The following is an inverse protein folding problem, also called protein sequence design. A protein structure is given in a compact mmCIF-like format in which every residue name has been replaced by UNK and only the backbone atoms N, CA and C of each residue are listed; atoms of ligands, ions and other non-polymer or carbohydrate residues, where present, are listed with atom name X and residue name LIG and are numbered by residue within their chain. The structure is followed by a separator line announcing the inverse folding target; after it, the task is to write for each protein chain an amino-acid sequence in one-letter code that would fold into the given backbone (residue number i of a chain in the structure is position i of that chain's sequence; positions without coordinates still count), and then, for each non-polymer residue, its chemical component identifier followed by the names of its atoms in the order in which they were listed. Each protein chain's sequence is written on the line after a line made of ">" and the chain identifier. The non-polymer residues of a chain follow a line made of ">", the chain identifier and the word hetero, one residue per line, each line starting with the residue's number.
data_IF_532052656891
#
_entry.id   IF_532052656891
#
_cell.length_a   1.000
_cell.length_b   1.000
_cell.length_c   1.000
_cell.angle_alpha   90.00
_cell.angle_beta   90.00
_cell.angle_gamma   90.00
#
_symmetry.space_group_name_H-M   'P 1'
#
loop_
_entity.id
_entity.type
_entity.pdbx_description
1 polymer ?
#
# COMPACT_ATOMS: atom_id res chain seq x y z
N UNK A 1 -23.92 40.12 -11.81
CA UNK A 1 -22.84 40.63 -12.84
C UNK A 1 -22.40 39.36 -13.09
N UNK A 2 -21.74 38.29 -12.52
CA UNK A 2 -20.73 37.40 -12.75
C UNK A 2 -21.50 36.09 -13.28
N UNK A 3 -22.75 35.44 -12.87
CA UNK A 3 -23.31 34.85 -13.57
C UNK A 3 -23.95 35.35 -14.77
N UNK A 4 -24.79 36.01 -14.89
CA UNK A 4 -24.89 36.56 -16.11
C UNK A 4 -23.94 36.42 -17.55
N UNK A 5 -23.45 37.24 -17.15
CA UNK A 5 -21.89 36.89 -18.16
C UNK A 5 -21.40 35.80 -18.23
N UNK A 6 -21.45 34.39 -17.42
CA UNK A 6 -21.08 33.37 -18.15
C UNK A 6 -22.18 32.59 -17.91
N UNK A 7 -23.22 32.74 -17.74
CA UNK A 7 -24.35 31.70 -18.25
C UNK A 7 -24.75 32.08 -19.79
N UNK A 8 -24.69 33.61 -20.08
CA UNK A 8 -25.18 34.07 -21.77
C UNK A 8 -23.99 33.75 -22.88
N UNK A 9 -22.85 34.25 -22.18
CA UNK A 9 -21.36 34.21 -23.23
C UNK A 9 -20.68 33.01 -22.81
N UNK A 10 -20.41 32.09 -24.02
CA UNK A 10 -18.96 31.05 -23.91
C UNK A 10 -18.13 30.83 -22.65
N UNK A 11 -17.99 29.76 -21.92
CA UNK A 11 -17.50 29.89 -20.80
C UNK A 11 -15.37 29.79 -21.61
N UNK A 12 -14.86 30.69 -20.86
CA UNK A 12 -13.39 30.92 -21.01
C UNK A 12 -12.76 29.73 -19.83
N UNK A 13 -11.99 28.44 -21.27
CA UNK A 13 -11.01 27.64 -20.00
C UNK A 13 -10.39 27.63 -19.98
N UNK A 14 -9.00 27.54 -19.17
CA UNK A 14 -8.11 27.73 -18.69
C UNK A 14 -6.99 26.56 -18.40
N UNK A 15 -5.62 26.24 -18.69
CA UNK A 15 -5.16 24.97 -17.70
C UNK A 15 -4.54 25.78 -16.50
N UNK A 16 -4.23 24.64 -15.57
CA UNK A 16 -3.72 24.49 -14.26
C UNK A 16 -2.76 23.44 -14.09
N UNK A 17 -2.25 23.30 -15.24
CA UNK A 17 -1.26 21.77 -15.57
C UNK A 17 0.04 22.46 -14.96
N UNK A 18 0.25 23.84 -14.92
CA UNK A 18 1.74 24.49 -14.35
C UNK A 18 1.33 24.07 -12.35
N UNK A 19 0.28 23.92 -11.69
CA UNK A 19 0.08 23.90 -10.55
C UNK A 19 0.24 22.25 -10.12
N UNK A 20 -0.37 21.57 -10.98
CA UNK A 20 -0.33 19.92 -10.15
C UNK A 20 1.04 18.98 -11.46
N UNK A 21 2.44 20.04 -11.73
CA UNK A 21 2.84 19.17 -12.67
C UNK A 21 3.71 17.90 -12.11
N UNK A 22 4.15 18.02 -10.83
CA UNK A 22 5.04 17.42 -10.11
C UNK A 22 5.09 15.65 -10.43
N UNK A 23 3.42 15.37 -10.29
CA UNK A 23 2.85 14.04 -10.19
C UNK A 23 3.16 13.20 -11.55
N UNK A 24 3.15 13.77 -13.05
CA UNK A 24 2.92 13.95 -13.79
C UNK A 24 4.58 13.73 -14.67
N UNK A 25 5.74 14.50 -14.49
CA UNK A 25 6.72 14.45 -15.06
C UNK A 25 7.30 13.33 -14.06
N UNK A 26 7.49 13.10 -13.00
CA UNK A 26 8.12 11.79 -12.35
C UNK A 26 7.55 10.74 -12.39
N UNK A 27 5.42 10.59 -13.27
CA UNK A 27 5.52 9.21 -14.21
C UNK A 27 6.20 9.01 -15.35
N UNK A 28 6.52 10.29 -16.27
CA UNK A 28 7.09 10.72 -17.31
C UNK A 28 8.38 10.17 -17.38
N UNK A 29 9.42 10.37 -16.40
CA UNK A 29 10.47 10.11 -16.17
C UNK A 29 10.33 8.64 -16.06
N UNK A 30 9.66 8.09 -15.06
CA UNK A 30 9.38 6.57 -14.67
C UNK A 30 9.20 5.73 -15.77
N UNK A 31 8.61 6.06 -17.07
CA UNK A 31 8.27 5.38 -18.48
C UNK A 31 9.14 5.82 -19.40
N UNK A 32 10.27 6.98 -18.84
CA UNK A 32 11.44 6.88 -19.71
C UNK A 32 10.90 7.57 -21.12
N UNK A 33 9.96 8.72 -20.92
CA UNK A 33 9.11 9.65 -22.33
C UNK A 33 9.87 10.93 -21.78
N UNK A 34 10.26 11.12 -20.88
CA UNK A 34 11.30 12.32 -20.39
C UNK A 34 12.27 11.64 -19.97
N UNK A 35 13.81 12.08 -20.33
CA UNK A 35 14.95 11.16 -20.19
C UNK A 35 16.04 12.21 -19.64
N UNK A 36 15.77 13.82 -19.96
CA UNK A 36 16.78 15.02 -19.81
C UNK A 36 15.36 16.16 -19.86
N UNK A 37 16.22 17.20 -19.22
CA UNK A 37 15.69 18.93 -19.80
C UNK A 37 14.32 19.31 -20.66
N UNK A 38 15.44 18.83 -21.84
CA UNK A 38 14.57 18.62 -23.03
C UNK A 38 13.90 18.52 -23.84
N UNK A 39 13.68 17.10 -22.71
CA UNK A 39 12.60 16.25 -22.71
C UNK A 39 11.62 17.09 -22.75
N UNK A 40 11.29 16.87 -21.23
CA UNK A 40 10.56 17.86 -20.47
C UNK A 40 10.16 19.00 -21.16
N UNK A 41 10.70 20.84 -21.78
CA UNK A 41 10.35 21.68 -22.04
C UNK A 41 9.38 20.77 -23.30
N UNK A 42 10.07 19.37 -24.62
CA UNK A 42 9.15 19.15 -25.30
C UNK A 42 8.22 18.64 -25.00
N UNK A 43 7.92 17.91 -23.93
CA UNK A 43 7.00 17.28 -22.67
C UNK A 43 5.81 18.60 -22.78
N UNK A 44 6.44 19.47 -22.83
CA UNK A 44 4.63 20.47 -22.07
C UNK A 44 4.77 21.49 -23.17
N UNK A 45 5.35 21.28 -24.29
CA UNK A 45 4.78 22.16 -25.78
C UNK A 45 3.43 21.41 -26.23
N UNK A 46 3.36 20.27 -25.77
CA UNK A 46 1.87 18.61 -25.96
C UNK A 46 0.69 18.96 -25.56
N UNK A 47 0.81 20.23 -24.48
CA UNK A 47 -0.22 20.32 -23.28
C UNK A 47 -0.95 21.18 -23.94
N UNK A 48 -2.50 21.50 -22.98
CA UNK A 48 -3.16 22.82 -23.18
C UNK A 48 -2.54 23.96 -22.21
N UNK A 49 -2.04 24.00 -21.77
CA UNK A 49 -1.02 24.77 -21.12
C UNK A 49 -0.04 25.70 -21.94
N UNK A 50 1.02 24.86 -22.52
CA UNK A 50 1.75 25.71 -23.66
C UNK A 50 0.62 26.17 -24.91
N UNK A 51 -0.79 25.94 -25.12
CA UNK A 51 -1.78 26.62 -25.97
C UNK A 51 -1.75 27.86 -25.75
N UNK A 52 -2.65 27.69 -24.24
CA UNK A 52 -3.31 28.88 -24.13
C UNK A 52 -1.99 30.15 -23.05
N UNK A 53 -0.91 29.98 -23.02
CA UNK A 53 0.12 30.73 -22.44
C UNK A 53 0.49 31.38 -23.35
N UNK A 54 0.34 31.44 -24.68
CA UNK A 54 0.15 32.35 -25.65
C UNK A 54 -1.10 33.49 -26.25
N UNK A 55 -2.52 32.58 -25.40
CA UNK A 55 -3.66 33.49 -25.33
C UNK A 55 -3.50 34.31 -24.53
N UNK A 56 -3.51 33.64 -23.15
CA UNK A 56 -3.72 34.82 -22.13
C UNK A 56 -2.25 34.53 -20.75
N UNK A 57 -1.11 34.99 -21.46
CA UNK A 57 -0.25 34.88 -20.88
C UNK A 57 -0.26 35.15 -19.41
N UNK A 58 -0.99 36.60 -19.18
CA UNK A 58 -0.58 37.07 -17.61
C UNK A 58 -1.71 36.21 -16.45
N UNK A 59 -2.54 35.14 -17.39
CA UNK A 59 -3.25 34.28 -16.29
C UNK A 59 -1.42 33.22 -15.87
N UNK A 60 -1.21 32.94 -16.15
CA UNK A 60 0.31 32.22 -16.27
C UNK A 60 1.33 33.04 -15.80
N UNK A 61 1.09 34.08 -15.23
CA UNK A 61 2.32 35.24 -14.91
C UNK A 61 3.09 35.42 -16.22
N UNK A 62 3.62 35.04 -17.13
CA UNK A 62 4.51 35.59 -18.45
C UNK A 62 3.81 37.15 -18.36
N UNK A 63 4.89 37.54 -19.06
CA UNK A 63 5.16 38.97 -19.29
C UNK A 63 5.30 39.52 -20.83
N UNK A 64 4.97 38.53 -21.44
CA UNK A 64 5.48 38.36 -23.04
C UNK A 64 5.06 37.17 -23.53
N UNK A 65 4.59 37.32 -25.35
CA UNK A 65 4.43 35.97 -25.79
C UNK A 65 5.29 36.02 -26.51
N UNK A 66 6.59 36.57 -26.88
CA UNK A 66 7.86 36.19 -27.65
C UNK A 66 8.26 34.91 -27.38
N UNK A 67 8.45 34.17 -28.26
CA UNK A 67 9.45 33.23 -28.32
C UNK A 67 10.59 32.89 -27.23
N UNK A 68 10.84 33.89 -26.88
CA UNK A 68 11.75 34.22 -26.18
C UNK A 68 11.30 33.85 -24.71
N UNK A 69 10.36 34.71 -24.21
CA UNK A 69 9.35 34.58 -23.21
C UNK A 69 9.24 33.32 -22.73
N UNK A 70 8.91 32.66 -23.84
CA UNK A 70 7.97 31.41 -23.80
C UNK A 70 9.02 30.23 -22.97
N UNK A 71 10.02 30.65 -23.82
CA UNK A 71 11.17 29.52 -23.63
C UNK A 71 11.84 29.72 -22.63
N UNK A 72 11.74 31.04 -21.91
CA UNK A 72 12.26 31.42 -20.65
C UNK A 72 11.27 30.83 -19.83
N UNK A 73 9.83 31.02 -19.41
CA UNK A 73 9.39 30.14 -18.94
C UNK A 73 9.12 29.05 -18.50
N UNK A 74 9.10 28.38 -19.64
CA UNK A 74 8.60 27.05 -19.71
C UNK A 74 10.07 25.91 -19.22
N UNK A 75 11.71 26.48 -19.39
CA UNK A 75 12.63 26.63 -18.46
C UNK A 75 12.23 26.39 -17.03
N UNK A 76 12.55 27.43 -16.60
CA UNK A 76 12.22 28.21 -15.48
C UNK A 76 10.58 26.79 -14.49
N UNK A 77 10.29 26.64 -15.28
CA UNK A 77 8.62 25.65 -14.82
C UNK A 77 9.38 24.07 -14.52
N UNK A 78 10.26 23.75 -15.66
CA UNK A 78 10.82 22.93 -15.74
C UNK A 78 12.10 22.75 -14.45
N UNK A 79 12.34 23.72 -14.13
CA UNK A 79 14.15 24.06 -13.23
C UNK A 79 13.36 23.46 -11.85
N UNK A 80 11.76 23.98 -11.38
CA UNK A 80 10.92 24.20 -10.34
C UNK A 80 11.03 23.07 -10.01
N UNK A 81 10.29 22.08 -10.98
CA UNK A 81 9.72 20.64 -11.29
C UNK A 81 10.52 20.12 -10.49
N UNK A 82 11.35 20.11 -11.49
CA UNK A 82 12.68 18.83 -11.74
C UNK A 82 13.40 18.93 -9.99
N UNK A 83 13.82 20.28 -9.85
CA UNK A 83 14.53 20.85 -8.50
C UNK A 83 13.86 19.99 -7.26
N UNK A 84 12.15 20.11 -7.43
CA UNK A 84 11.31 19.74 -6.25
C UNK A 84 11.15 18.27 -5.95
N UNK A 85 11.34 17.55 -7.43
CA UNK A 85 11.37 16.43 -7.55
C UNK A 85 12.32 15.78 -7.26
N UNK A 86 13.52 16.05 -7.30
CA UNK A 86 15.17 15.69 -6.79
C UNK A 86 15.22 15.95 -5.16
N UNK A 87 14.51 16.75 -4.74
CA UNK A 87 14.63 17.11 -3.41
C UNK A 87 13.95 16.48 -2.66
N UNK A 88 12.72 15.74 -3.09
CA UNK A 88 12.03 14.48 -2.38
C UNK A 88 12.70 13.61 -3.29
N UNK A 89 13.58 12.83 -3.41
CA UNK A 89 14.52 11.51 -3.76
C UNK A 89 13.84 10.78 -4.99
N UNK A 90 12.66 11.63 -5.44
CA UNK A 90 12.09 11.10 -6.23
C UNK A 90 12.52 10.77 -8.04
N UNK A 91 13.21 11.67 -8.01
CA UNK A 91 14.41 11.18 -9.26
C UNK A 91 15.67 12.04 -9.05
N UNK A 92 16.65 11.19 -9.79
CA UNK A 92 18.38 11.90 -9.87
C UNK A 92 18.15 12.59 -11.06
N UNK A 93 19.19 14.00 -11.19
CA UNK A 93 19.86 14.61 -12.13
C UNK A 93 21.23 14.53 -12.21
N UNK A 94 21.50 14.18 -13.06
CA UNK A 94 22.96 14.09 -13.81
C UNK A 94 23.56 15.00 -14.99
N UNK A 95 24.71 15.66 -14.61
CA UNK A 95 25.16 16.54 -15.18
C UNK A 95 25.02 17.37 -15.33
N UNK A 96 24.26 17.77 -14.54
CA UNK A 96 22.72 19.10 -14.66
C UNK A 96 21.41 18.87 -15.38
N UNK A 97 21.77 17.63 -16.35
CA UNK A 97 20.70 17.51 -17.55
C UNK A 97 20.08 16.81 -17.39
N UNK A 98 20.56 15.07 -17.36
CA UNK A 98 20.04 14.08 -18.15
C UNK A 98 18.75 13.69 -16.46
N UNK A 99 17.47 12.76 -16.56
CA UNK A 99 17.15 12.54 -15.26
C UNK A 99 16.72 10.92 -15.26
N UNK A 100 16.65 10.60 -13.97
CA UNK A 100 16.41 9.09 -13.63
C UNK A 100 15.83 8.87 -12.68
N UNK A 101 14.50 7.96 -12.90
CA UNK A 101 13.64 7.63 -11.79
C UNK A 101 14.00 6.95 -10.19
N UNK A 102 14.24 7.26 -9.21
CA UNK A 102 14.42 6.68 -8.26
C UNK A 102 13.20 6.03 -7.39
N UNK A 103 13.92 5.17 -6.82
CA UNK A 103 13.00 4.27 -5.56
C UNK A 103 11.44 5.13 -5.50
N UNK A 104 11.44 5.92 -4.63
CA UNK A 104 10.19 6.46 -4.54
C UNK A 104 9.66 7.06 -5.62
N UNK A 105 10.10 7.86 -6.76
CA UNK A 105 9.56 8.17 -7.80
C UNK A 105 8.98 6.93 -8.95
N UNK A 106 9.68 6.26 -8.68
CA UNK A 106 8.75 4.42 -8.98
C UNK A 106 7.67 3.81 -8.08
N UNK A 107 7.48 3.94 -6.92
CA UNK A 107 6.33 3.90 -6.10
C UNK A 107 5.37 5.08 -6.40
N UNK A 108 5.52 6.28 -6.66
CA UNK A 108 4.83 6.76 -6.67
C UNK A 108 4.15 7.05 -7.55
N UNK A 109 4.57 6.71 -8.98
CA UNK A 109 4.01 6.48 -10.29
C UNK A 109 3.46 5.05 -10.15
N UNK A 110 4.11 3.92 -9.79
CA UNK A 110 2.74 2.61 -9.61
C UNK A 110 1.87 2.90 -8.68
N UNK A 111 1.93 3.65 -8.16
CA UNK A 111 0.19 3.66 -7.12
C UNK A 111 -0.10 4.51 -7.29
N UNK A 112 -0.05 5.34 -8.71
CA UNK A 112 -0.54 6.68 -8.61
C UNK A 112 -1.03 7.59 -7.37
N UNK A 113 0.27 7.83 -6.83
CA UNK A 113 -0.17 8.29 -5.23
C UNK A 113 0.88 9.89 -5.18
N UNK A 114 0.53 10.83 -5.25
CA UNK A 114 1.25 12.10 -5.08
C UNK A 114 2.71 12.43 -4.15
N UNK A 115 3.93 12.68 -5.12
CA UNK A 115 4.98 12.62 -4.45
C UNK A 115 5.03 13.17 -3.10
N UNK A 116 4.57 14.48 -2.78
CA UNK A 116 4.89 14.44 -1.19
C UNK A 116 3.97 13.64 -0.45
N UNK A 117 3.44 12.70 -0.48
CA UNK A 117 2.34 11.86 0.13
C UNK A 117 3.90 10.51 0.36
N UNK A 118 4.60 10.28 -0.39
CA UNK A 118 5.56 9.55 -0.07
C UNK A 118 6.89 10.13 0.40
N UNK A 119 7.15 11.09 -0.17
CA UNK A 119 8.45 11.91 0.84
C UNK A 119 8.09 11.67 1.83
N UNK A 120 6.87 11.83 2.41
CA UNK A 120 6.89 11.73 4.18
C UNK A 120 6.78 10.37 4.22
N UNK A 121 7.47 10.24 5.87
CA UNK A 121 7.71 8.71 6.13
C UNK A 121 6.12 7.87 6.47
N UNK A 122 5.74 6.85 6.42
CA UNK A 122 4.62 6.04 6.49
C UNK A 122 4.07 5.98 7.60
N UNK A 123 2.60 6.40 7.79
CA UNK A 123 1.89 6.29 9.15
C UNK A 123 2.57 5.30 10.14
N UNK A 124 2.87 5.20 11.15
CA UNK A 124 3.24 4.12 12.23
C UNK A 124 1.57 3.93 12.82
N UNK A 125 1.21 2.61 13.01
CA UNK A 125 0.05 2.84 14.16
C UNK A 125 0.20 3.62 15.64
N UNK A 126 -0.26 4.18 15.86
CA UNK A 126 0.25 5.81 16.94
C UNK A 126 0.68 6.33 16.47
N UNK A 127 1.62 7.48 15.44
CA UNK A 127 1.76 8.60 15.09
C UNK A 127 1.23 9.12 14.18
N UNK A 128 -0.18 9.93 14.84
CA UNK A 128 -1.19 10.32 14.00
C UNK A 128 -1.08 11.59 13.05
N UNK A 129 -0.03 11.72 12.10
CA UNK A 129 -0.73 11.96 10.49
C UNK A 129 -1.46 11.17 9.57
N UNK A 130 -2.14 11.12 9.74
CA UNK A 130 -2.77 10.23 8.28
C UNK A 130 -3.46 10.95 7.67
N UNK A 131 -3.32 11.09 6.25
CA UNK A 131 -4.13 10.84 5.05
C UNK A 131 -5.34 12.11 4.71
N UNK A 132 -4.59 12.86 3.81
CA UNK A 132 -5.64 14.51 3.21
C UNK A 132 -6.40 14.10 2.45
N UNK A 133 -7.61 14.01 2.78
CA UNK A 133 -8.17 13.39 1.39
C UNK A 133 -10.13 14.22 1.58
N UNK A 134 -10.46 14.30 2.76
CA UNK A 134 -11.78 14.74 3.02
C UNK A 134 -11.67 16.59 3.20
N UNK A 135 -11.87 17.36 2.67
CA UNK A 135 -12.44 19.14 2.60
C UNK A 135 -13.17 19.01 4.13
N UNK A 136 -14.52 18.29 4.37
CA UNK A 136 -15.49 18.67 5.14
C UNK A 136 -14.93 18.61 6.36
N UNK A 137 -15.29 19.67 7.51
CA UNK A 137 -14.81 19.73 8.92
C UNK A 137 -15.85 19.31 9.41
N UNK A 138 -15.55 18.18 10.45
CA UNK A 138 -16.67 17.48 10.73
C UNK A 138 -17.04 17.34 12.33
N UNK A 139 -18.65 18.00 12.11
CA UNK A 139 -18.63 19.05 13.47
C UNK A 139 -18.79 18.02 14.44
N UNK A 140 -19.39 16.82 14.50
CA UNK A 140 -19.15 15.23 15.58
C UNK A 140 -18.02 14.80 16.22
N UNK A 141 -16.69 15.53 14.93
CA UNK A 141 -15.55 14.69 15.65
C UNK A 141 -14.66 14.79 17.10
N UNK A 142 -15.06 15.53 17.94
CA UNK A 142 -14.95 15.33 19.10
C UNK A 142 -15.49 14.72 20.39
N UNK A 143 -16.44 14.45 19.48
CA UNK A 143 -17.74 12.87 20.16
C UNK A 143 -17.02 11.61 19.67
N UNK A 144 -16.17 11.51 18.07
CA UNK A 144 -15.54 10.43 18.11
C UNK A 144 -14.49 10.08 18.25
N UNK A 145 -13.74 11.05 18.72
CA UNK A 145 -12.56 11.10 19.15
C UNK A 145 -12.42 10.42 20.60
N UNK A 146 -13.13 10.73 21.50
CA UNK A 146 -13.40 10.13 23.02
C UNK A 146 -13.95 8.60 22.64
N UNK A 147 -14.55 7.94 21.72
CA UNK A 147 -14.71 6.79 21.48
C UNK A 147 -13.95 5.72 20.68
N UNK A 148 -13.06 6.60 20.24
CA UNK A 148 -11.90 5.65 19.45
C UNK A 148 -10.96 4.91 20.18
N UNK A 149 -10.04 4.03 19.54
CA UNK A 149 -9.10 3.25 20.54
C UNK A 149 -7.57 4.05 20.87
N UNK A 150 -7.53 5.09 19.95
CA UNK A 150 -5.97 5.70 19.58
C UNK A 150 -6.26 6.71 19.57
N UNK A 151 -6.65 7.65 21.26
CA UNK A 151 -6.39 9.18 21.20
C UNK A 151 -5.22 9.91 20.58
N UNK A 152 -5.50 10.97 20.15
CA UNK A 152 -4.72 12.21 19.51
C UNK A 152 -4.28 12.94 20.31
N UNK A 153 -2.78 13.09 19.97
CA UNK A 153 -2.46 14.73 20.95
C UNK A 153 -2.77 15.69 20.45
N UNK A 154 -3.30 16.45 20.75
CA UNK A 154 -3.86 18.11 21.04
C UNK A 154 -4.64 18.20 19.07
N UNK A 155 -6.10 17.27 19.08
CA UNK A 155 -6.41 17.53 17.93
C UNK A 155 -6.84 18.51 17.54
N UNK A 156 -6.41 18.76 16.15
CA UNK A 156 -7.31 20.58 15.45
C UNK A 156 -8.09 19.57 14.74
N UNK A 157 -9.69 19.53 15.05
CA UNK A 157 -10.32 18.70 13.88
C UNK A 157 -11.12 19.68 12.80
N UNK A 158 -10.77 20.84 12.49
CA UNK A 158 -10.36 21.59 11.13
C UNK A 158 -9.75 20.92 10.06
N UNK A 159 -8.37 20.05 11.01
CA UNK A 159 -7.76 19.54 10.08
C UNK A 159 -8.59 18.07 9.32
N UNK A 160 -8.09 18.12 7.73
CA UNK A 160 -8.70 16.84 7.57
C UNK A 160 -7.99 15.55 7.68
N UNK A 161 -7.07 15.42 7.94
CA UNK A 161 -5.99 14.33 8.25
C UNK A 161 -6.61 13.92 9.77
N UNK A 162 -6.75 14.49 10.46
CA UNK A 162 -7.66 14.51 12.23
C UNK A 162 -8.80 13.77 11.60
N UNK A 163 -9.49 14.27 10.96
CA UNK A 163 -10.89 13.39 10.08
C UNK A 163 -10.73 12.35 10.06
N UNK A 164 -9.89 11.87 8.48
CA UNK A 164 -9.13 10.46 8.27
C UNK A 164 -8.79 9.82 9.01
N UNK A 165 -8.25 9.98 9.80
CA UNK A 165 -7.60 9.15 11.08
C UNK A 165 -8.77 8.34 11.91
N UNK A 166 -9.56 9.73 12.73
CA UNK A 166 -10.79 9.06 13.49
C UNK A 166 -12.02 8.15 12.31
N UNK A 167 -12.10 8.91 11.39
CA UNK A 167 -12.47 7.68 10.44
C UNK A 167 -12.25 6.46 10.08
N UNK A 168 -10.94 5.87 9.94
CA UNK A 168 -10.27 4.88 9.37
C UNK A 168 -10.19 4.05 11.23
N UNK A 169 -10.26 4.96 12.18
CA UNK A 169 -10.13 3.80 13.33
C UNK A 169 -11.71 3.63 13.56
N UNK A 170 -12.98 4.55 13.03
CA UNK A 170 -14.57 3.58 13.47
C UNK A 170 -14.49 2.79 12.83
N UNK A 171 -14.14 2.81 11.77
CA UNK A 171 -14.24 1.80 10.76
C UNK A 171 -13.25 0.25 11.17
N UNK A 172 -11.99 0.05 11.52
CA UNK A 172 -11.56 -0.53 12.19
C UNK A 172 -12.29 -0.96 13.80
N UNK A 173 -12.73 -0.49 14.43
CA UNK A 173 -14.32 -0.63 15.45
C UNK A 173 -15.44 -1.45 15.20
N UNK A 174 -16.13 -0.84 13.08
CA UNK A 174 -16.75 -1.06 13.14
C UNK A 174 -18.26 0.02 14.00
N UNK A 175 -17.84 0.95 14.59
CA UNK A 175 -18.67 2.09 14.86
C UNK A 175 -19.84 2.27 13.62
N UNK A 176 -20.81 2.53 14.27
CA UNK A 176 -21.92 3.05 13.24
C UNK A 176 -22.07 4.34 13.03
N UNK A 177 -21.96 5.14 11.87
CA UNK A 177 -21.48 6.57 11.83
C UNK A 177 -22.97 7.06 11.02
N UNK A 178 -23.35 8.22 10.89
CA UNK A 178 -23.80 8.90 10.04
C UNK A 178 -23.73 8.81 8.49
N UNK A 179 -24.46 8.96 7.80
CA UNK A 179 -24.45 8.16 6.24
C UNK A 179 -23.51 8.99 5.45
N UNK A 180 -23.59 11.01 6.00
CA UNK A 180 -22.69 11.37 5.41
C UNK A 180 -21.25 10.91 6.17
N UNK A 181 -20.99 10.97 7.19
CA UNK A 181 -19.42 10.01 7.31
C UNK A 181 -19.14 8.72 6.98
N UNK A 182 -20.09 7.90 6.65
CA UNK A 182 -19.77 6.82 6.18
C UNK A 182 -19.36 6.49 4.97
N UNK A 183 -20.19 8.07 3.58
CA UNK A 183 -19.76 8.07 2.36
C UNK A 183 -17.99 9.02 2.50
N UNK A 184 -17.85 9.43 3.63
CA UNK A 184 -16.54 10.05 3.67
C UNK A 184 -15.84 8.88 3.80
N UNK A 185 -15.64 7.88 4.24
CA UNK A 185 -15.17 6.48 5.11
C UNK A 185 -15.36 5.51 3.91
N UNK A 186 -16.32 5.71 2.79
CA UNK A 186 -15.78 4.62 1.43
C UNK A 186 -14.85 5.81 0.85
N UNK A 187 -14.57 6.82 0.54
CA UNK A 187 -13.87 7.62 -0.19
C UNK A 187 -12.78 7.39 0.43
N UNK A 188 -12.22 7.14 1.83
CA UNK A 188 -11.09 7.06 2.66
C UNK A 188 -10.81 5.90 2.22
N UNK A 189 -11.60 4.87 1.96
CA UNK A 189 -11.22 3.05 2.09
C UNK A 189 -11.13 2.53 0.44
N UNK A 190 -11.68 3.57 -0.86
CA UNK A 190 -11.37 3.42 -1.83
C UNK A 190 -9.65 3.64 -2.52
N UNK A 191 -9.07 4.55 -1.46
CA UNK A 191 -7.82 5.25 -1.84
C UNK A 191 -6.76 4.50 -0.58
N UNK A 192 -7.38 3.72 0.62
CA UNK A 192 -6.37 3.71 1.24
C UNK A 192 -5.65 2.22 1.34
N UNK A 193 -5.73 1.18 0.53
CA UNK A 193 -4.84 0.04 -0.03
C UNK A 193 -4.12 0.36 -0.67
N UNK A 194 -3.51 1.09 -1.96
CA UNK A 194 -3.02 1.46 -2.35
C UNK A 194 -1.78 2.18 -1.77
N UNK A 195 -2.18 3.31 -0.92
CA UNK A 195 -1.08 4.12 0.13
C UNK A 195 -0.88 2.86 0.83
N UNK A 196 -1.54 1.78 2.07
CA UNK A 196 -0.55 0.82 2.95
C UNK A 196 0.45 0.13 1.45
N UNK A 197 0.01 -0.34 0.70
CA UNK A 197 1.10 -0.96 -0.54
C UNK A 197 2.13 -0.38 -0.52
N UNK A 198 1.78 0.82 -1.14
CA UNK A 198 3.29 1.83 -1.32
C UNK A 198 4.14 2.01 0.30
N UNK A 199 3.36 2.00 1.37
CA UNK A 199 3.93 1.94 2.44
C UNK A 199 4.63 0.76 2.67
N UNK A 200 4.76 -0.06 2.43
CA UNK A 200 4.86 -1.41 2.65
C UNK A 200 6.23 -1.42 1.05
N UNK A 201 5.95 -0.92 -0.03
CA UNK A 201 7.49 -1.03 -0.67
C UNK A 201 8.62 -0.28 0.03
N UNK A 202 8.07 1.14 0.55
CA UNK A 202 8.85 2.51 1.10
C UNK A 202 9.54 1.37 2.04
N UNK A 203 9.26 0.64 2.85
CA UNK A 203 9.83 0.24 4.28
C UNK A 203 10.37 -0.76 3.73
N UNK A 204 10.06 -1.54 2.68
CA UNK A 204 10.82 -2.74 2.63
C UNK A 204 12.11 -2.39 1.76
N UNK A 205 12.12 -1.38 1.00
CA UNK A 205 13.48 -0.45 0.40
C UNK A 205 14.44 -0.06 1.27
N UNK A 206 13.96 0.65 2.35
CA UNK A 206 14.66 0.70 3.55
C UNK A 206 15.33 -0.43 4.67
N UNK A 207 14.53 -1.64 4.04
CA UNK A 207 15.35 -3.17 4.86
C UNK A 207 14.60 -3.02 6.51
N UNK A 208 13.38 -2.70 6.80
CA UNK A 208 12.81 -2.25 8.52
C UNK A 208 11.77 -3.83 7.77
N UNK A 209 11.63 -4.49 8.81
CA UNK A 209 11.15 -5.98 8.76
C UNK A 209 9.28 -5.45 9.51
N UNK A 210 9.59 -4.94 10.79
CA UNK A 210 8.91 -5.19 11.37
C UNK A 210 7.86 -3.73 11.26
N UNK A 211 8.14 -2.80 10.51
CA UNK A 211 7.14 -1.76 10.46
C UNK A 211 6.52 -2.88 8.72
N UNK A 212 7.43 -3.18 7.98
CA UNK A 212 6.56 -3.76 6.66
C UNK A 212 5.55 -4.60 6.82
N UNK A 213 6.05 -5.59 7.98
CA UNK A 213 4.69 -6.53 8.71
C UNK A 213 3.66 -5.80 8.53
N UNK A 214 3.64 -4.92 10.03
CA UNK A 214 2.84 -4.41 10.37
C UNK A 214 1.88 -3.62 9.36
N UNK A 215 2.16 -2.95 8.09
CA UNK A 215 1.42 -2.18 6.88
C UNK A 215 0.96 -3.59 6.36
N UNK A 216 1.75 -4.79 6.23
CA UNK A 216 1.04 -5.74 5.75
C UNK A 216 -0.27 -6.27 6.50
N UNK A 217 -0.25 -6.36 7.23
CA UNK A 217 -1.38 -6.75 8.73
C UNK A 217 -2.17 -5.43 8.47
N UNK A 218 -2.12 -4.13 8.28
CA UNK A 218 -3.00 -3.43 8.11
C UNK A 218 -3.42 -3.32 7.11
N UNK A 219 -3.45 -3.61 5.96
CA UNK A 219 -3.92 -4.34 4.73
C UNK A 219 -5.18 -4.90 5.28
N UNK A 220 -4.99 -5.91 6.06
CA UNK A 220 -6.02 -6.88 6.23
C UNK A 220 -6.79 -6.44 6.98
N UNK A 221 -6.39 -5.92 8.02
CA UNK A 221 -6.79 -4.94 9.21
C UNK A 221 -8.56 -4.12 8.17
N UNK A 222 -8.03 -3.24 7.71
CA UNK A 222 -8.46 -2.30 6.93
C UNK A 222 -9.73 -3.19 5.74
N UNK A 223 -9.14 -4.27 5.26
CA UNK A 223 -10.05 -5.16 4.13
C UNK A 223 -11.26 -5.82 5.30
N UNK A 224 -10.87 -6.16 6.41
CA UNK A 224 -11.71 -6.86 6.91
C UNK A 224 -12.65 -6.16 8.09
N UNK A 225 -12.19 -4.92 8.36
CA UNK A 225 -13.02 -3.88 9.40
C UNK A 225 -12.43 -4.44 10.73
N UNK A 226 -11.74 -4.74 11.32
CA UNK A 226 -11.10 -5.25 12.33
C UNK A 226 -9.78 -4.45 13.15
N UNK A 227 -9.12 -4.76 14.53
CA UNK A 227 -7.43 -4.45 14.69
C UNK A 227 -7.70 -5.55 15.12
N UNK A 228 -5.96 -5.49 14.74
CA UNK A 228 -4.62 -6.35 15.21
C UNK A 228 -5.29 -7.87 16.62
N UNK A 229 -5.57 -7.08 17.12
CA UNK A 229 -6.09 -7.96 18.56
C UNK A 229 -7.32 -8.67 18.79
N UNK A 230 -7.77 -7.91 17.75
CA UNK A 230 -9.73 -9.25 17.53
C UNK A 230 -9.46 -10.46 17.11
N UNK A 231 -10.44 -11.27 16.98
CA UNK A 231 -10.36 -12.50 16.88
C UNK A 231 -10.48 -12.55 15.94
N UNK A 232 -10.06 -13.35 15.10
CA UNK A 232 -9.98 -13.62 13.73
C UNK A 232 -11.16 -14.17 13.52
N UNK A 233 -12.04 -14.68 14.24
CA UNK A 233 -13.57 -15.10 13.64
C UNK A 233 -14.98 -14.37 13.63
N UNK A 234 -14.16 -12.91 13.85
CA UNK A 234 -15.06 -11.48 13.54
C UNK A 234 -15.20 -10.86 12.15
N UNK A 235 -14.51 -11.92 11.38
CA UNK A 235 -14.19 -11.63 9.61
C UNK A 235 -15.64 -12.58 9.36
N UNK A 236 -16.33 -13.19 9.98
CA UNK A 236 -17.31 -14.34 9.64
C UNK A 236 -18.40 -13.12 9.18
N UNK A 237 -19.00 -13.34 8.46
CA UNK A 237 -20.61 -12.81 8.64
C UNK A 237 -21.27 -13.33 9.66
N UNK A 238 -22.40 -12.67 9.75
CA UNK A 238 -22.90 -12.41 10.98
C UNK A 238 -22.91 -13.09 12.46
N UNK A 239 -21.41 -12.98 12.73
CA UNK A 239 -20.86 -13.02 13.59
C UNK A 239 -20.85 -11.87 14.74
N UNK A 240 -21.44 -11.99 15.99
CA UNK A 240 -21.51 -11.24 17.23
C UNK A 240 -20.47 -11.21 18.17
N UNK A 241 -20.26 -10.72 19.09
CA UNK A 241 -19.11 -10.69 20.23
C UNK A 241 -19.76 -12.17 21.25
N UNK A 242 -20.65 -12.29 20.99
CA UNK A 242 -21.47 -13.18 21.79
C UNK A 242 -21.01 -14.89 21.13
N UNK A 243 -20.86 -14.66 19.45
CA UNK A 243 -20.79 -16.09 19.55
C UNK A 243 -19.05 -15.97 19.61
N UNK A 244 -18.53 -15.13 18.76
CA UNK A 244 -16.77 -15.17 19.35
C UNK A 244 -16.53 -15.50 20.73
N UNK A 245 -17.33 -14.96 21.47
CA UNK A 245 -17.25 -15.59 23.31
C UNK A 245 -16.98 -17.63 23.19
N UNK A 246 -18.53 -17.15 22.41
CA UNK A 246 -18.88 -19.64 22.44
C UNK A 246 -18.05 -20.00 21.93
N UNK A 247 -17.56 -19.82 21.10
CA UNK A 247 -16.19 -20.31 19.85
C UNK A 247 -15.33 -20.05 20.87
N UNK A 248 -15.16 -19.24 21.47
CA UNK A 248 -13.67 -19.15 22.23
C UNK A 248 -13.53 -19.90 23.71
N UNK A 249 -14.98 -20.01 24.35
CA UNK A 249 -15.18 -20.77 25.28
C UNK A 249 -15.08 -22.31 24.97
N UNK A 250 -15.05 -23.17 24.37
CA UNK A 250 -15.18 -23.99 23.26
C UNK A 250 -13.38 -24.50 23.06
N UNK A 251 -12.93 -23.77 22.81
CA UNK A 251 -11.60 -23.50 22.10
C UNK A 251 -11.16 -23.30 20.79
N UNK A 252 -12.23 -22.90 20.00
CA UNK A 252 -12.10 -22.49 18.50
C UNK A 252 -11.60 -20.62 18.46
N UNK A 253 -10.75 -20.98 18.50
CA UNK A 253 -9.56 -19.94 17.98
C UNK A 253 -9.89 -18.68 16.50
N UNK A 254 -9.72 -19.73 15.50
CA UNK A 254 -9.01 -19.87 14.28
C UNK A 254 -10.56 -20.10 12.94
N UNK A 255 -10.54 -20.18 12.21
CA UNK A 255 -11.44 -19.86 10.56
C UNK A 255 -11.37 -21.58 10.55
N UNK A 256 -9.45 -22.16 10.20
CA UNK A 256 -9.69 -23.12 9.84
C UNK A 256 -10.37 -23.81 10.75
N UNK A 257 -10.51 -23.80 12.55
CA UNK A 257 -11.02 -24.58 13.49
C UNK A 257 -12.64 -24.87 13.33
N UNK A 258 -13.29 -24.07 12.58
CA UNK A 258 -14.51 -23.88 12.39
C UNK A 258 -14.50 -24.55 10.92
N UNK A 259 -13.39 -24.29 10.10
CA UNK A 259 -13.70 -25.62 9.10
C UNK A 259 -13.57 -26.91 8.76
N UNK A 260 -13.14 -27.15 10.15
CA UNK A 260 -12.22 -29.04 10.49
C UNK A 260 -13.89 -29.27 11.57
N UNK A 261 -14.54 -28.45 11.77
CA UNK A 261 -15.62 -29.02 12.50
C UNK A 261 -16.64 -29.79 11.64
N UNK A 262 -17.56 -30.51 12.56
CA UNK A 262 -18.36 -31.60 11.81
C UNK A 262 -19.77 -30.26 11.30
N UNK A 263 -20.76 -30.60 10.68
CA UNK A 263 -21.72 -29.77 10.22
C UNK A 263 -22.71 -29.51 11.32
N UNK A 264 -22.86 -31.00 12.20
CA UNK A 264 -23.47 -30.99 13.52
C UNK A 264 -23.58 -29.71 14.77
N UNK A 265 -22.03 -30.36 15.10
CA UNK A 265 -21.06 -29.31 16.05
C UNK A 265 -21.29 -27.75 15.74
N UNK A 266 -21.16 -27.41 14.37
CA UNK A 266 -20.99 -26.45 14.15
C UNK A 266 -22.46 -25.14 14.43
N UNK A 267 -23.55 -25.86 13.41
CA UNK A 267 -24.92 -25.72 13.58
C UNK A 267 -24.97 -25.38 15.04
N UNK A 268 -24.95 -26.50 16.19
CA UNK A 268 -24.89 -26.28 17.72
C UNK A 268 -24.01 -24.96 18.07
N UNK A 269 -23.14 -24.67 17.59
CA UNK A 269 -22.56 -24.20 18.12
C UNK A 269 -22.76 -22.24 17.58
N UNK A 270 -22.67 -22.30 16.56
CA UNK A 270 -23.51 -21.03 15.78
C UNK A 270 -24.39 -20.72 16.39
N UNK A 271 -25.50 -21.59 16.22
CA UNK A 271 -26.91 -21.55 16.86
C UNK A 271 -27.17 -20.40 15.28
N UNK A 272 -26.76 -19.88 14.24
CA UNK A 272 -27.53 -19.03 13.58
C UNK A 272 -28.50 -19.65 12.27
N UNK A 273 -29.90 -19.16 11.90
CA UNK A 273 -30.35 -19.61 11.23
C UNK A 273 -29.24 -19.99 9.65
N UNK A 274 -30.11 -21.27 8.96
CA UNK A 274 -29.49 -21.81 7.89
C UNK A 274 -29.20 -21.00 6.61
N UNK A 275 -29.75 -20.02 6.46
CA UNK A 275 -29.16 -19.24 5.35
C UNK A 275 -28.39 -18.22 6.01
N UNK A 276 -27.90 -17.69 7.15
CA UNK A 276 -26.58 -17.41 7.48
C UNK A 276 -25.56 -18.35 7.77
N UNK A 277 -25.92 -19.58 7.84
CA UNK A 277 -24.48 -20.71 8.12
C UNK A 277 -24.40 -21.34 6.61
N UNK A 278 -25.60 -20.51 5.67
CA UNK A 278 -24.79 -20.91 3.89
C UNK A 278 -23.82 -19.64 3.88
N UNK A 279 -23.94 -18.35 4.34
CA UNK A 279 -23.18 -17.41 4.07
C UNK A 279 -21.95 -17.34 4.87
N UNK A 280 -21.72 -18.43 5.80
CA UNK A 280 -20.22 -18.48 6.76
C UNK A 280 -19.63 -19.65 5.65
N UNK A 281 -20.39 -20.26 5.29
CA UNK A 281 -19.86 -21.65 4.40
C UNK A 281 -19.20 -20.99 3.17
N UNK A 282 -19.67 -20.22 2.63
CA UNK A 282 -19.31 -19.53 1.66
C UNK A 282 -18.14 -18.59 1.64
N UNK A 283 -17.98 -17.87 2.85
CA UNK A 283 -16.90 -17.77 2.98
C UNK A 283 -15.53 -18.67 4.04
N UNK A 284 -15.54 -19.72 4.17
CA UNK A 284 -14.77 -20.77 4.28
C UNK A 284 -14.49 -21.41 3.27
N UNK A 285 -15.51 -21.18 2.41
CA UNK A 285 -15.00 -21.90 1.20
C UNK A 285 -13.93 -21.01 0.17
N UNK A 286 -13.90 -19.63 0.45
CA UNK A 286 -13.93 -18.59 -0.36
C UNK A 286 -11.99 -18.55 0.78
N UNK A 287 -12.05 -18.94 2.07
CA UNK A 287 -11.05 -18.40 3.05
C UNK A 287 -9.83 -19.09 2.58
N UNK A 288 -8.51 -18.35 2.62
CA UNK A 288 -7.36 -18.70 1.71
C UNK A 288 -7.13 -20.30 2.68
N UNK A 289 -6.95 -21.67 1.85
CA UNK A 289 -5.80 -22.64 2.37
C UNK A 289 -4.83 -22.77 1.08
N UNK A 290 -3.99 -22.22 2.19
CA UNK A 290 -2.70 -22.46 0.95
C UNK A 290 -1.10 -23.16 1.68
N UNK A 291 -1.07 -23.87 0.79
CA UNK A 291 0.53 -25.16 1.55
C UNK A 291 1.79 -24.66 0.58
N UNK A 292 2.28 -24.08 1.67
CA UNK A 292 3.83 -23.62 1.35
C UNK A 292 5.14 -24.35 1.49
N UNK A 293 5.48 -24.63 0.38
CA UNK A 293 6.80 -25.34 0.70
C UNK A 293 7.81 -24.60 0.01
N UNK A 294 8.93 -24.73 0.52
CA UNK A 294 10.17 -23.76 0.00
C UNK A 294 11.94 -24.71 0.46
N UNK A 295 12.78 -24.13 -0.76
CA UNK A 295 14.31 -24.57 -1.34
C UNK A 295 15.38 -23.77 -0.88
N UNK A 296 15.88 -24.25 -0.28
CA UNK A 296 17.06 -23.22 -0.42
C UNK A 296 17.70 -23.56 -1.60
N UNK A 297 18.25 -23.09 -2.50
CA UNK A 297 19.49 -23.90 -3.24
C UNK A 297 20.58 -23.62 -2.99
N UNK A 298 21.75 -24.61 -3.62
CA UNK A 298 22.32 -24.99 -3.23
C UNK A 298 23.45 -24.80 -1.75
N UNK A 299 22.45 -24.90 -1.08
CA UNK A 299 22.55 -24.67 0.79
C UNK A 299 24.31 -25.35 0.91
N UNK A 300 24.92 -26.06 0.42
CA UNK A 300 26.27 -26.45 1.12
C UNK A 300 27.41 -25.72 0.07
N UNK A 301 27.14 -25.23 -0.90
CA UNK A 301 27.90 -23.94 -1.50
C UNK A 301 27.56 -22.20 -1.42
N UNK A 302 26.90 -22.60 -0.07
CA UNK A 302 26.53 -20.44 -0.16
C UNK A 302 27.84 -19.90 0.48
N UNK A 303 28.93 -18.77 -0.17
CA UNK A 303 29.94 -18.46 0.24
C UNK A 303 29.17 -16.51 0.70
N UNK A 304 30.05 -16.09 1.45
CA UNK A 304 29.76 -14.81 1.83
C UNK A 304 30.01 -13.91 0.80
N UNK A 305 29.18 -12.96 0.30
CA UNK A 305 28.74 -12.08 -0.90
C UNK A 305 28.59 -13.20 -1.96
N UNK A 306 27.95 -14.42 -2.01
CA UNK A 306 27.63 -14.85 -3.00
C UNK A 306 26.13 -14.73 -3.07
N UNK A 307 24.76 -15.01 -4.13
CA UNK A 307 23.66 -15.12 -3.75
C UNK A 307 23.19 -16.46 -3.48
N UNK A 308 22.44 -16.04 -2.40
CA UNK A 308 21.64 -17.27 -2.01
C UNK A 308 20.18 -17.21 -2.76
N UNK A 309 19.48 -18.44 -2.70
CA UNK A 309 18.53 -18.28 -3.71
C UNK A 309 17.22 -18.95 -2.93
N UNK A 310 16.11 -18.28 -2.58
CA UNK A 310 15.08 -19.65 -2.04
C UNK A 310 13.99 -19.52 -2.91
N UNK A 311 13.71 -20.72 -3.37
CA UNK A 311 12.46 -20.94 -4.32
C UNK A 311 11.59 -21.53 -3.51
N UNK A 312 10.53 -20.92 -3.16
CA UNK A 312 9.01 -21.21 -2.56
C UNK A 312 7.82 -21.41 -3.50
N UNK A 313 7.43 -22.41 -3.68
CA UNK A 313 6.08 -22.86 -3.87
C UNK A 313 4.94 -23.02 -2.97
N UNK A 314 4.21 -22.63 -3.78
CA UNK A 314 2.55 -21.76 -3.23
C UNK A 314 1.46 -22.91 -4.39
N UNK A 315 0.57 -24.06 -3.65
CA UNK A 315 -0.27 -24.68 -3.88
C UNK A 315 -1.74 -24.23 -2.85
N UNK A 316 -2.67 -24.18 -3.93
CA UNK A 316 -3.92 -24.47 -3.35
C UNK A 316 -4.76 -25.45 -3.99
N UNK A 317 -5.32 -25.90 -2.13
CA UNK A 317 -6.13 -27.87 -2.71
C UNK A 317 -6.73 -27.41 -3.94
N UNK A 318 -7.57 -25.96 -3.98
CA UNK A 318 -9.24 -26.19 -5.14
C UNK A 318 -9.08 -24.65 -5.43
N UNK A 319 -9.48 -24.72 -6.90
CA UNK A 319 -9.66 -23.63 -7.85
C UNK A 319 -10.65 -22.59 -6.79
N UNK A 320 -10.16 -21.59 -6.48
CA UNK A 320 -11.33 -20.73 -5.61
C UNK A 320 -11.53 -19.27 -6.96
N UNK A 321 -13.00 -19.41 -7.16
CA UNK A 321 -13.61 -18.53 -8.31
C UNK A 321 -14.32 -17.15 -7.53
N UNK A 322 -13.47 -16.09 -7.73
CA UNK A 322 -14.04 -14.98 -7.48
C UNK A 322 -13.22 -14.00 -6.55
N UNK A 323 -13.96 -12.78 -5.96
CA UNK A 323 -13.30 -11.80 -5.32
C UNK A 323 -13.30 -12.35 -3.79
N UNK A 324 -12.14 -11.20 -2.52
CA UNK A 324 -12.60 -11.50 -1.71
C UNK A 324 -13.40 -11.51 -0.87
N UNK A 325 -14.26 -12.07 -0.19
CA UNK A 325 -14.94 -11.24 0.78
C UNK A 325 -15.02 -10.59 1.84
N UNK A 326 -15.24 -9.52 1.56
CA UNK A 326 -14.95 -8.24 1.98
C UNK A 326 -15.94 -7.56 2.54
N UNK A 327 -17.21 -7.73 3.39
CA UNK A 327 -18.96 -7.03 2.95
C UNK A 327 -18.85 -5.59 3.58
N UNK A 328 -17.84 -5.01 4.50
CA UNK A 328 -17.30 -3.89 5.09
C UNK A 328 -16.56 -3.21 4.40
N UNK A 329 -15.84 -3.63 3.09
CA UNK A 329 -15.25 -2.68 2.20
C UNK A 329 -15.72 -2.17 0.90
N UNK A 330 -15.86 -1.31 0.26
CA UNK A 330 -16.99 -0.78 -0.59
C UNK A 330 -16.90 -0.80 -2.34
N UNK A 331 -14.69 -1.38 -2.24
CA UNK A 331 -14.70 -1.85 -3.55
C UNK A 331 -14.49 -3.18 -3.37
N UNK A 332 -14.26 -4.33 -4.91
CA UNK A 332 -14.13 -5.60 -4.79
C UNK A 332 -12.55 -5.82 -5.22
N UNK A 333 -12.31 -6.54 -4.52
CA UNK A 333 -10.41 -6.71 -4.65
C UNK A 333 -10.12 -8.31 -4.63
N UNK A 334 -9.37 -8.34 -6.23
CA UNK A 334 -8.92 -9.85 -5.62
C UNK A 334 -7.53 -9.89 -4.66
N UNK A 335 -6.95 -10.94 -4.18
CA UNK A 335 -6.37 -11.57 -3.19
C UNK A 335 -4.72 -11.19 -3.47
N UNK A 336 -4.09 -10.49 -2.65
CA UNK A 336 -2.58 -10.27 -3.20
C UNK A 336 -1.92 -10.84 -1.58
N UNK A 337 -0.69 -11.13 -1.84
CA UNK A 337 0.33 -11.81 -1.56
C UNK A 337 1.97 -11.61 -1.24
N UNK A 338 2.55 -11.26 -0.14
CA UNK A 338 3.59 -10.97 0.38
C UNK A 338 4.17 -12.33 0.69
N UNK A 339 5.63 -12.07 -0.07
CA UNK A 339 6.45 -13.62 0.76
C UNK A 339 7.75 -12.74 0.77
N UNK A 340 8.18 -13.04 2.02
CA UNK A 340 9.07 -12.12 2.69
C UNK A 340 10.28 -13.01 3.42
N UNK A 341 12.01 -12.45 3.36
CA UNK A 341 12.83 -12.92 4.06
C UNK A 341 12.96 -12.04 5.02
N UNK A 342 13.26 -12.46 6.27
CA UNK A 342 13.89 -11.25 6.91
C UNK A 342 14.57 -12.11 7.95
N UNK A 343 15.27 -11.01 9.24
CA UNK A 343 16.08 -11.95 10.05
C UNK A 343 14.83 -11.22 11.43
N UNK A 344 14.47 -11.52 11.82
CA UNK A 344 13.73 -11.21 13.36
C UNK A 344 14.89 -10.29 14.25
N UNK A 345 15.64 -10.85 14.79
CA UNK A 345 16.49 -10.52 15.82
C UNK A 345 17.20 -8.94 15.22
N UNK A 346 17.21 -8.97 14.07
CA UNK A 346 18.23 -7.85 13.57
C UNK A 346 17.12 -7.00 13.02
N UNK A 347 15.80 -7.18 12.91
CA UNK A 347 14.84 -6.62 12.27
C UNK A 347 14.64 -5.77 10.97
N UNK A 348 15.85 -6.88 10.50
CA UNK A 348 16.04 -6.40 8.82
C UNK A 348 15.31 -7.49 7.79
N UNK A 349 14.67 -6.52 6.88
CA UNK A 349 14.16 -7.01 5.99
C UNK A 349 15.43 -7.21 4.42
N UNK A 350 15.15 -8.86 4.21
CA UNK A 350 16.29 -9.23 3.22
C UNK A 350 15.75 -9.50 1.89
N UNK A 351 14.76 -9.89 1.86
CA UNK A 351 14.04 -9.94 0.55
C UNK A 351 12.93 -9.81 0.47
N UNK A 352 11.99 -9.69 -0.34
CA UNK A 352 10.12 -9.28 -0.56
C UNK A 352 9.94 -9.38 -2.11
N UNK A 353 8.63 -10.05 -2.24
CA UNK A 353 8.12 -10.12 -3.17
C UNK A 353 6.76 -10.29 -3.02
N UNK A 354 5.87 -9.53 -4.24
CA UNK A 354 4.37 -9.69 -4.21
C UNK A 354 4.05 -10.56 -5.47
N UNK A 355 2.62 -11.41 -5.14
CA UNK A 355 2.29 -11.94 -6.29
C UNK A 355 0.82 -12.12 -6.29
N UNK A 356 -0.05 -12.64 -6.92
CA UNK A 356 -1.19 -12.83 -6.90
C UNK A 356 -1.27 -14.97 -7.21
N UNK A 357 -2.30 -15.27 -6.55
CA UNK A 357 -1.95 -16.69 -6.62
C UNK A 357 -3.82 -16.80 -7.04
N UNK A 358 -3.38 -17.88 -8.15
CA UNK A 358 -5.30 -18.37 -8.52
C UNK A 358 -4.90 -19.66 -7.82
N UNK A 359 -3.86 -20.93 -8.46
CA UNK A 359 -4.06 -22.40 -7.94
C UNK A 359 -2.40 -22.37 -7.45
N UNK A 360 -1.84 -22.59 -7.96
CA UNK A 360 -0.36 -22.67 -8.38
C UNK A 360 0.83 -21.60 -8.79
N UNK A 361 1.74 -20.64 -7.72
CA UNK A 361 2.87 -20.10 -7.99
C UNK A 361 3.84 -20.94 -7.24
N UNK A 362 5.29 -20.57 -8.21
CA UNK A 362 6.22 -20.72 -8.12
C UNK A 362 7.32 -19.12 -7.81
N UNK A 363 8.13 -18.97 -6.84
CA UNK A 363 8.23 -17.57 -6.24
C UNK A 363 9.59 -17.55 -6.32
N UNK A 364 10.45 -17.12 -6.87
CA UNK A 364 12.22 -17.25 -6.52
C UNK A 364 12.37 -15.64 -5.57
N UNK A 365 12.62 -15.71 -4.68
CA UNK A 365 14.04 -14.61 -4.27
C UNK A 365 14.98 -14.94 -4.23
N UNK A 366 16.07 -13.95 -3.76
CA UNK A 366 17.28 -13.85 -3.61
C UNK A 366 17.74 -13.08 -2.97
N UNK A 367 19.01 -12.98 -2.57
CA UNK A 367 19.55 -12.05 -1.93
C UNK A 367 21.16 -12.11 -1.42
N UNK A 368 22.15 -11.38 -0.86
CA UNK A 368 22.93 -11.59 -0.71
C UNK A 368 23.69 -12.32 0.39
N UNK A 369 24.70 -13.49 0.76
CA UNK A 369 24.95 -13.34 1.53
C UNK A 369 26.34 -13.19 2.68
N UNK A 370 25.30 -12.77 3.98
CA UNK A 370 26.37 -12.24 5.01
C UNK A 370 27.99 -12.63 5.06
N UNK A 371 28.42 -12.29 6.08
CA UNK A 371 29.76 -12.73 6.91
C UNK A 371 29.63 -14.10 7.62
N UNK A 372 30.36 -14.77 6.86
CA UNK A 372 30.67 -16.75 7.47
C UNK A 372 29.78 -16.59 8.80
N UNK A 373 29.35 -17.93 8.96
CA UNK A 373 28.78 -19.10 9.97
C UNK A 373 27.19 -18.87 9.89
N UNK A 374 26.55 -19.58 10.54
CA UNK A 374 25.11 -20.07 10.66
C UNK A 374 24.56 -18.97 10.61
N UNK A 375 23.37 -18.38 9.38
CA UNK A 375 22.76 -17.23 9.70
C UNK A 375 21.09 -17.77 9.99
N UNK A 376 20.50 -16.96 10.38
CA UNK A 376 18.72 -17.57 10.62
C UNK A 376 18.05 -16.60 10.26
N UNK A 377 17.25 -17.47 9.54
CA UNK A 377 15.68 -16.34 8.85
C UNK A 377 14.95 -16.81 9.08
N UNK A 378 13.79 -15.86 8.52
CA UNK A 378 12.39 -16.48 9.11
C UNK A 378 11.73 -16.19 7.13
N UNK A 379 11.00 -16.68 6.47
CA UNK A 379 10.07 -16.68 5.75
C UNK A 379 8.70 -16.31 6.22
N UNK A 380 8.41 -15.63 5.56
CA UNK A 380 7.14 -14.44 5.94
C UNK A 380 6.17 -15.00 4.45
N UNK A 381 4.61 -15.49 5.14
CA UNK A 381 3.86 -15.17 3.78
C UNK A 381 2.63 -14.99 4.25
N UNK A 382 2.76 -13.49 3.59
CA UNK A 382 1.29 -12.39 4.45
C UNK A 382 0.51 -12.15 3.17
N UNK A 383 -0.63 -12.13 3.90
CA UNK A 383 -2.27 -11.46 2.89
C UNK A 383 -2.21 -10.14 3.24
N UNK A 384 -2.93 -9.15 2.03
CA UNK A 384 -3.39 -8.27 1.90
C UNK A 384 -4.78 -8.11 2.07
N UNK A 385 -5.50 -9.18 2.65
CA UNK A 385 -6.89 -9.00 2.63
C UNK A 385 -7.36 -9.91 3.54
N UNK A 386 -7.02 -11.32 4.31
CA UNK A 386 -7.33 -11.79 5.20
C UNK A 386 -6.45 -11.85 6.36
N UNK A 387 -7.24 -11.59 7.56
CA UNK A 387 -6.56 -12.43 9.01
C UNK A 387 -6.49 -13.90 9.09
N UNK A 388 -5.01 -13.86 9.58
CA UNK A 388 -4.84 -15.54 10.37
C UNK A 388 -4.62 -16.41 9.25
N UNK A 389 -4.46 -15.82 7.64
CA UNK A 389 -4.14 -16.77 6.77
C UNK A 389 -2.34 -16.85 6.77
N UNK A 390 -1.59 -15.82 7.71
CA UNK A 390 -0.27 -15.51 7.61
C UNK A 390 0.67 -16.54 7.88
N UNK A 391 2.03 -16.96 8.22
CA UNK A 391 2.47 -18.17 7.56
C UNK A 391 4.16 -17.90 8.08
N UNK A 392 4.76 -18.12 8.82
CA UNK A 392 6.29 -18.61 9.23
C UNK A 392 6.83 -19.69 8.80
N UNK A 393 7.88 -20.04 8.79
CA UNK A 393 8.64 -20.63 8.24
C UNK A 393 10.45 -20.20 8.63
N UNK A 394 10.63 -20.70 10.03
CA UNK A 394 12.14 -20.55 10.44
C UNK A 394 13.60 -21.21 9.89
N UNK A 395 14.41 -20.95 8.81
CA UNK A 395 15.07 -21.60 8.14
C UNK A 395 17.12 -21.51 8.95
N UNK A 396 17.56 -22.04 8.73
CA UNK A 396 19.07 -21.60 8.93
C UNK A 396 20.09 -21.80 7.58
N UNK A 397 21.05 -20.94 7.10
CA UNK A 397 21.52 -20.70 6.04
C UNK A 397 23.11 -20.71 6.27
N UNK A 398 24.29 -21.63 6.29
CA UNK A 398 25.23 -21.75 6.56
C UNK A 398 26.12 -21.29 5.40
N UNK A 399 26.88 -20.13 5.75
CA UNK A 399 27.75 -19.04 5.26
C UNK A 399 29.60 -19.55 5.25
N UNK A 400 29.86 -20.14 3.99
CA UNK A 400 31.31 -20.66 3.99
C UNK A 400 32.46 -19.31 3.70
N UNK A 401 33.73 -19.28 4.16
CA UNK A 401 34.39 -18.24 3.49
C UNK A 401 34.34 -18.38 2.08
N UNK A 402 34.68 -17.19 1.12
CA UNK A 402 34.78 -16.78 -0.24
C UNK A 402 35.98 -17.38 -0.41
N UNK A 403 36.35 -17.54 -1.62
CA UNK A 403 37.84 -18.38 -1.69
C UNK A 403 37.91 -17.30 -2.10
N UNK A 404 39.52 -17.47 -1.62
CA UNK A 404 40.89 -16.41 -1.93
C UNK A 404 41.37 -16.86 -3.18
N UNK A 405 41.19 -15.89 -3.94
CA UNK A 405 42.21 -15.77 -5.11
C UNK A 405 43.57 -16.07 -4.37
N UNK A 406 43.75 -17.18 -4.12
CA UNK A 406 45.48 -17.22 -4.05
C UNK A 406 45.33 -18.37 -5.58
N UNK A 407 45.45 -17.79 -6.59
CA UNK A 407 47.07 -19.36 -7.64
C UNK A 407 46.34 -18.19 -8.65
N UNK A 408 47.43 -17.07 -8.98
CA UNK A 408 47.67 -16.73 -10.31
C UNK A 408 49.46 -15.46 -9.93
N UNK A 409 50.42 -16.61 -9.71
CA UNK A 409 51.82 -16.00 -9.79
C UNK A 409 52.27 -15.99 -11.19
#
# INVERSE_FOLDING_TARGET
>A
DFFKKFLYEPLPVESHLDHCMHDHFNAEIVTKTIENKQDAVDYLTWTFLYRRMTQNPNYYNLQGVSHRHLSDHLSELVEQTLSDLEQSKCISIEDEMDVAPLNLGMIAAYYYINYTTIAFPPPTPGRGRVWGAAPTVCPRAPQLAQKVPHKLTNPKFNDPHVKTNLLLQAHLSRMQLSAELQSDTEEILSKAIRLIQACVDVLSSNGWLSPALAAMELAQMVTQAMWSKDSYLKQLPHFTSEHIKRCTDKGVESVFDIMEMEDEERTALLQLPEAQIADVARFCNRYPNIELSYEVGDRDSIRSGGPVVVLVQLEREEEVTGPVIAPLFPQKREEGWWVVIGDSKSNSLISIKRLTLQQKAKVKLDFVAPAVGTQHYTLYFMSDAYMGCDQEYKFSVDVKEAESDSDSD
#
